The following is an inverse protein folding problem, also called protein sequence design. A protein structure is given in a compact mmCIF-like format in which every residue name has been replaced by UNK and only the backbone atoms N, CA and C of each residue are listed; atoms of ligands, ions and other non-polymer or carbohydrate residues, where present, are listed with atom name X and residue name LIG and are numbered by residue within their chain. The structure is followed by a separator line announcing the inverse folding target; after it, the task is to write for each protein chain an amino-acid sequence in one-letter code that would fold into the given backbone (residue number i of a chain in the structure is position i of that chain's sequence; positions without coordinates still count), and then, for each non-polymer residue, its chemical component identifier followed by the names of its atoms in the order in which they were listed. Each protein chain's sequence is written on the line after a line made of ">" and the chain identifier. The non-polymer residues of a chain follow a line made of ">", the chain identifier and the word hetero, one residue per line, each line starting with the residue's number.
data_IF_459680868578
#
_entry.id   IF_459680868578
#
_cell.length_a   1.000
_cell.length_b   1.000
_cell.length_c   1.000
_cell.angle_alpha   90.00
_cell.angle_beta   90.00
_cell.angle_gamma   90.00
#
_symmetry.space_group_name_H-M   'P 1'
#
loop_
_entity.id
_entity.type
_entity.pdbx_description
1 polymer ?
#
# COMPACT_ATOMS: atom_id res chain seq x y z
N UNK A 1 2.69 11.63 5.13
CA UNK A 1 3.02 10.27 5.46
C UNK A 1 4.34 10.57 4.81
N UNK A 2 5.72 10.14 5.34
CA UNK A 2 6.79 10.23 4.62
C UNK A 2 7.58 9.23 4.93
N UNK A 3 7.03 7.77 5.16
CA UNK A 3 7.10 6.46 5.06
C UNK A 3 6.61 5.77 4.26
N UNK A 4 7.05 4.52 3.41
CA UNK A 4 6.30 3.51 2.92
C UNK A 4 5.44 2.91 3.71
N UNK A 5 5.29 2.79 5.47
CA UNK A 5 4.68 1.97 6.25
C UNK A 5 3.64 3.07 6.21
N UNK A 6 3.84 4.08 6.42
CA UNK A 6 2.62 5.15 6.91
C UNK A 6 1.80 5.15 5.60
N UNK A 7 2.07 5.20 4.18
CA UNK A 7 1.26 5.25 3.26
C UNK A 7 0.74 4.01 3.15
N UNK A 8 0.97 2.53 3.11
CA UNK A 8 0.63 1.40 3.21
C UNK A 8 -0.71 1.74 4.24
N UNK A 9 -0.51 2.00 5.20
CA UNK A 9 -1.37 1.84 6.33
C UNK A 9 -2.36 2.77 5.76
N UNK A 10 -2.12 4.12 5.35
CA UNK A 10 -3.35 5.32 4.80
C UNK A 10 -4.27 4.60 3.72
N UNK A 11 -3.60 3.41 2.75
CA UNK A 11 -4.35 2.92 1.95
C UNK A 11 -5.09 1.97 2.17
N UNK A 12 -4.66 1.08 3.05
CA UNK A 12 -5.53 0.27 3.72
C UNK A 12 -6.57 0.84 4.67
N UNK A 13 -7.00 1.26 5.22
CA UNK A 13 -7.90 2.39 5.70
C UNK A 13 -9.08 3.05 5.24
N UNK A 14 -8.06 3.94 4.07
CA UNK A 14 -8.90 4.19 2.62
C UNK A 14 -9.81 2.53 2.21
N UNK A 15 -9.30 1.79 2.21
CA UNK A 15 -9.43 0.90 1.58
C UNK A 15 -10.22 -0.24 2.06
N UNK A 16 -10.11 0.01 3.72
CA UNK A 16 -11.22 -0.84 4.47
C UNK A 16 -10.98 -2.19 4.86
N UNK A 17 -9.65 -2.23 4.55
CA UNK A 17 -8.88 -3.62 4.43
C UNK A 17 -7.95 -4.09 5.38
N UNK A 18 -8.15 -5.28 6.85
CA UNK A 18 -7.36 -5.90 7.27
C UNK A 18 -6.19 -6.22 6.40
N UNK A 19 -5.44 -6.59 7.57
CA UNK A 19 -3.86 -7.71 6.98
C UNK A 19 -4.23 -8.81 6.34
N UNK A 20 -5.18 -9.21 6.77
CA UNK A 20 -5.33 -10.55 5.67
C UNK A 20 -6.07 -10.38 4.45
N UNK A 21 -6.81 -9.15 4.74
CA UNK A 21 -7.50 -9.09 3.48
C UNK A 21 -6.45 -8.84 2.32
N UNK A 22 -5.94 -7.86 2.76
CA UNK A 22 -4.50 -7.50 1.31
C UNK A 22 -3.87 -8.53 1.32
N UNK A 23 -3.10 -9.29 2.15
CA UNK A 23 -2.45 -10.62 2.17
C UNK A 23 -3.52 -11.18 1.09
N UNK A 24 -4.08 -11.51 1.20
CA UNK A 24 -4.82 -12.16 -0.06
C UNK A 24 -4.93 -11.83 -1.24
N UNK A 25 -5.74 -10.43 -1.00
CA UNK A 25 -5.48 -9.45 -2.54
C UNK A 25 -4.08 -9.31 -3.68
N UNK A 26 -3.18 -9.17 -2.70
CA UNK A 26 -1.79 -9.00 -3.29
C UNK A 26 -0.88 -10.05 -3.23
N UNK A 27 -1.81 -11.05 -2.68
CA UNK A 27 -0.23 -12.07 -3.01
C UNK A 27 0.72 -11.82 -2.05
N UNK A 28 0.77 -11.67 -0.64
CA UNK A 28 1.67 -11.43 0.22
C UNK A 28 1.63 -11.97 1.16
N UNK A 29 2.30 -12.46 1.92
CA UNK A 29 2.10 -13.62 3.41
C UNK A 29 1.29 -12.32 4.47
N UNK A 30 0.68 -12.69 5.63
CA UNK A 30 0.48 -11.95 6.53
C UNK A 30 1.58 -11.30 7.48
N UNK A 31 2.87 -12.42 7.50
CA UNK A 31 4.20 -11.87 8.12
C UNK A 31 4.81 -10.55 7.26
N UNK A 32 4.13 -10.62 5.88
CA UNK A 32 5.04 -9.72 5.28
C UNK A 32 4.53 -8.70 5.12
N UNK A 33 3.46 -8.34 5.29
CA UNK A 33 2.48 -6.82 5.73
C UNK A 33 2.81 -6.93 6.82
N UNK A 34 2.63 -7.35 7.88
CA UNK A 34 2.82 -6.59 9.00
C UNK A 34 4.56 -6.46 9.14
N UNK A 35 5.62 -6.69 8.61
CA UNK A 35 6.83 -6.53 8.76
C UNK A 35 6.81 -4.98 7.48
N UNK A 36 6.13 -4.74 6.47
CA UNK A 36 6.24 -3.81 6.01
C UNK A 36 5.36 -2.10 6.67
N UNK A 37 4.42 -2.52 7.60
CA UNK A 37 4.10 -1.65 8.11
C UNK A 37 4.53 -1.52 9.54
N UNK A 38 5.91 -2.15 9.85
CA UNK A 38 6.57 -2.28 11.01
C UNK A 38 7.46 -1.33 10.59
N UNK A 39 7.59 -1.16 8.91
CA UNK A 39 8.72 -0.32 8.60
C UNK A 39 9.90 -1.36 9.00
N UNK A 40 9.60 -2.23 9.18
CA UNK A 40 11.21 -3.63 9.23
C UNK A 40 11.85 -3.46 7.76
N UNK A 41 10.74 -4.05 6.39
CA UNK A 41 11.22 -4.07 5.38
C UNK A 41 10.52 -3.25 4.36
N UNK A 42 10.94 -3.39 3.45
CA UNK A 42 10.52 -2.68 2.42
C UNK A 42 10.17 -3.28 1.35
N UNK A 43 9.07 -3.48 0.18
CA UNK A 43 8.85 -4.71 -0.28
C UNK A 43 9.57 -4.18 -1.69
N UNK A 44 9.59 -5.15 -2.81
CA UNK A 44 10.33 -4.59 -3.88
C UNK A 44 9.05 -4.01 -4.79
N UNK A 45 9.55 -3.57 -6.26
CA UNK A 45 8.67 -2.85 -7.22
C UNK A 45 7.28 -3.64 -7.72
N UNK A 46 7.81 -4.98 -7.46
CA UNK A 46 6.83 -5.93 -7.88
C UNK A 46 5.75 -5.78 -6.88
N UNK A 47 5.65 -6.12 -5.68
CA UNK A 47 5.19 -6.41 -4.64
C UNK A 47 4.58 -4.79 -4.45
N UNK A 48 5.40 -3.77 -4.58
CA UNK A 48 4.32 -2.08 -4.44
C UNK A 48 3.68 -2.34 -5.27
N UNK A 49 3.76 -2.81 -6.80
CA UNK A 49 2.22 -2.65 -7.58
C UNK A 49 1.39 -3.55 -7.73
N UNK A 50 1.54 -5.19 -6.73
CA UNK A 50 0.71 -6.07 -6.26
C UNK A 50 -0.03 -4.81 -4.86
N UNK A 51 0.53 -4.42 -3.96
CA UNK A 51 0.10 -3.60 -2.90
C UNK A 51 -0.87 -2.23 -3.34
N UNK A 52 -0.44 -1.72 -4.35
CA UNK A 52 -1.55 -0.55 -4.85
C UNK A 52 -2.72 -1.40 -5.20
N UNK A 53 -2.59 -2.11 -6.29
CA UNK A 53 -4.00 -2.30 -6.79
C UNK A 53 -4.98 -2.83 -6.32
N UNK A 54 -4.23 -4.07 -5.11
CA UNK A 54 -5.07 -4.64 -4.19
C UNK A 54 -5.94 -3.57 -3.01
N UNK A 55 -5.14 -2.38 -2.91
CA UNK A 55 -5.81 -1.27 -2.11
C UNK A 55 -6.70 -0.31 -3.00
N UNK A 56 -6.20 -0.17 -4.20
CA UNK A 56 -6.79 1.12 -5.25
C UNK A 56 -6.02 2.25 -5.33
N UNK A 57 -4.67 2.44 -4.12
CA UNK A 57 -4.54 3.46 -4.55
C UNK A 57 -3.08 3.54 -5.52
N UNK A 58 -2.25 4.24 -6.21
CA UNK A 58 -1.80 4.78 -7.44
C UNK A 58 -0.21 4.28 -6.54
N UNK A 59 0.39 3.22 -7.35
CA UNK A 59 2.03 2.80 -7.27
C UNK A 59 2.70 4.01 -7.16
N UNK A 60 2.36 4.82 -7.68
CA UNK A 60 3.20 6.18 -7.03
C UNK A 60 3.05 7.03 -5.57
N UNK A 61 1.97 7.18 -5.37
CA UNK A 61 1.41 7.08 -3.94
C UNK A 61 2.49 6.10 -3.01
N UNK A 62 1.90 5.35 -2.99
CA UNK A 62 2.85 4.72 -2.60
C UNK A 62 4.22 4.28 -2.72
N UNK A 63 5.31 4.64 -3.53
CA UNK A 63 6.05 4.94 -4.00
C UNK A 63 6.93 6.47 -3.10
N UNK A 64 5.52 7.41 -2.46
CA UNK A 64 6.29 8.76 -1.94
C UNK A 64 6.34 9.40 -3.27
N UNK A 65 5.62 9.53 -4.34
CA UNK A 65 6.45 10.31 -5.56
C UNK A 65 5.40 11.65 -5.64
N UNK A 66 4.11 11.63 -4.59
CA UNK A 66 3.50 13.10 -4.33
C UNK A 66 2.50 12.79 -5.37
N UNK A 67 2.08 11.58 -5.91
CA UNK A 67 0.58 11.63 -6.70
C UNK A 67 -0.61 11.65 -5.61
N UNK A 68 -1.60 11.69 -6.56
CA UNK A 68 -3.04 11.35 -5.96
C UNK A 68 -2.97 9.54 -5.23
N UNK A 69 -3.22 9.64 -3.95
CA UNK A 69 -3.47 8.37 -3.47
C UNK A 69 -4.50 7.51 -4.09
N UNK A 70 -5.71 7.74 -4.81
CA UNK A 70 -6.60 7.20 -5.63
C UNK A 70 -6.18 7.50 -7.74
N UNK A 71 -6.40 6.40 -7.87
CA UNK A 71 -6.39 6.55 -9.57
C UNK A 71 -6.96 7.48 -10.26
N UNK A 72 -8.45 7.55 -9.45
CA UNK A 72 -9.97 8.28 -10.17
C UNK A 72 -10.05 9.63 -9.09
N UNK A 73 -9.13 9.81 -8.42
CA UNK A 73 -9.14 11.22 -7.69
C UNK A 73 -9.33 12.12 -8.66
N UNK A 74 -10.12 13.69 -8.21
CA UNK A 74 -9.79 14.65 -9.45
C UNK A 74 -8.71 15.14 -8.81
N UNK A 75 -8.02 16.12 -9.85
CA UNK A 75 -7.01 16.87 -9.28
C UNK A 75 -6.42 18.01 -8.50
N UNK A 76 -5.64 17.98 -7.52
CA UNK A 76 -6.09 19.21 -6.50
C UNK A 76 -6.46 20.80 -7.32
#
# INVERSE_FOLDING_TARGET
>A
MNTFAERLKYAMEQADMSQSALSEKAGASKAAISQYLSGKNTPSVNKIKALADATGVTFDFLMGYGAAPVKDAPPP
#
